data_IF_738188933974
#
_entry.id   IF_738188933974
#
_cell.length_a   1.000
_cell.length_b   1.000
_cell.length_c   1.000
_cell.angle_alpha   90.00
_cell.angle_beta   90.00
_cell.angle_gamma   90.00
#
_symmetry.space_group_name_H-M   'P 1'
#
loop_
_entity.id
_entity.type
_entity.pdbx_description
1 polymer ?
#
# COMPACT_ATOMS: atom_id res chain seq x y z
N UNK A 1 1.07 12.86 4.31
CA UNK A 1 1.45 13.05 2.66
C UNK A 1 2.60 11.80 3.38
N UNK A 2 2.75 10.97 2.64
CA UNK A 2 3.85 9.99 3.02
C UNK A 2 4.51 9.29 1.73
N UNK A 3 5.95 8.89 2.96
CA UNK A 3 6.85 8.05 1.80
C UNK A 3 6.71 6.51 1.87
N UNK A 4 6.46 6.43 0.20
CA UNK A 4 6.88 4.85 -0.01
C UNK A 4 8.29 4.59 -0.58
N UNK A 5 8.87 3.50 0.21
CA UNK A 5 9.77 2.83 -0.48
C UNK A 5 9.55 0.97 -0.66
N UNK A 6 9.33 1.29 -1.88
CA UNK A 6 9.51 0.38 -2.93
C UNK A 6 10.90 -0.63 -2.88
N UNK A 7 11.42 -1.80 -2.59
CA UNK A 7 11.95 -2.88 -2.98
C UNK A 7 11.47 -3.79 -3.88
N UNK A 8 12.05 -4.05 -4.75
CA UNK A 8 12.13 -5.04 -6.06
C UNK A 8 13.21 -6.13 -6.09
N UNK A 9 13.06 -7.10 -4.99
CA UNK A 9 13.75 -8.24 -5.77
C UNK A 9 13.00 -9.44 -6.59
N UNK A 10 11.43 -9.06 -6.76
CA UNK A 10 11.09 -9.93 -7.92
C UNK A 10 12.07 -10.24 -9.17
N UNK A 11 11.21 -11.35 -9.78
CA UNK A 11 12.31 -11.58 -10.74
C UNK A 11 11.44 -10.34 -12.48
N UNK A 12 10.58 -9.78 -12.12
CA UNK A 12 9.99 -8.27 -13.23
C UNK A 12 10.10 -7.36 -12.64
N UNK A 13 9.99 -6.46 -13.04
CA UNK A 13 10.17 -5.13 -13.37
C UNK A 13 8.73 -4.98 -12.69
N UNK A 14 8.66 -3.83 -11.65
CA UNK A 14 7.37 -3.18 -11.22
C UNK A 14 6.88 -1.93 -11.61
N UNK A 15 5.72 -1.53 -12.17
CA UNK A 15 5.47 -0.20 -12.71
C UNK A 15 4.49 0.27 -11.55
N UNK A 16 4.76 1.73 -11.46
CA UNK A 16 3.27 2.37 -10.57
C UNK A 16 2.91 3.32 -11.77
N UNK A 17 1.79 3.43 -11.13
CA UNK A 17 0.73 4.50 -11.82
C UNK A 17 1.23 5.65 -12.16
N UNK A 18 2.39 6.33 -11.71
CA UNK A 18 2.59 7.49 -11.86
C UNK A 18 3.97 7.30 -13.18
N UNK A 19 3.87 6.25 -13.86
CA UNK A 19 4.74 6.25 -14.70
C UNK A 19 6.18 5.30 -14.56
N UNK A 20 6.50 5.46 -13.15
CA UNK A 20 7.70 5.04 -12.46
C UNK A 20 7.65 3.69 -13.21
N UNK A 21 9.21 3.19 -13.36
CA UNK A 21 9.42 1.99 -13.51
C UNK A 21 10.62 1.03 -12.18
N UNK A 22 10.24 0.64 -11.35
CA UNK A 22 11.03 0.52 -10.39
C UNK A 22 11.72 -1.30 -11.01
N UNK A 23 12.74 -1.31 -11.71
CA UNK A 23 13.91 -2.43 -11.88
C UNK A 23 14.14 -3.66 -11.46
N UNK A 24 14.11 -4.72 -11.71
CA UNK A 24 14.19 -6.04 -10.89
C UNK A 24 15.56 -5.59 -9.96
N UNK A 25 15.80 -5.94 -8.70
CA UNK A 25 17.01 -5.97 -7.93
C UNK A 25 17.11 -4.32 -7.40
N UNK A 26 16.09 -3.52 -7.88
CA UNK A 26 16.24 -2.42 -7.16
C UNK A 26 15.28 -1.47 -6.80
N UNK A 27 15.87 -0.42 -6.03
CA UNK A 27 15.03 -0.06 -4.85
C UNK A 27 14.29 1.27 -5.18
N UNK A 28 13.07 1.80 -5.19
CA UNK A 28 13.05 3.29 -5.50
C UNK A 28 11.61 4.06 -4.15
N UNK A 29 12.19 5.19 -3.74
CA UNK A 29 11.53 5.80 -3.10
C UNK A 29 10.69 6.82 -3.40
N UNK A 30 9.51 6.90 -3.82
CA UNK A 30 8.35 7.83 -3.77
C UNK A 30 7.95 8.58 -2.64
N UNK A 31 8.52 9.79 -2.45
CA UNK A 31 8.51 11.46 -2.01
C UNK A 31 6.71 11.49 -1.66
N UNK A 32 6.28 12.22 -0.68
CA UNK A 32 5.34 13.01 -0.65
C UNK A 32 4.09 12.36 -1.21
N UNK A 33 3.62 11.58 -1.01
CA UNK A 33 2.86 10.73 -2.04
C UNK A 33 1.34 10.55 -1.25
N UNK A 34 -0.28 11.10 -2.25
CA UNK A 34 -1.01 10.42 -1.85
C UNK A 34 -1.48 8.70 -2.39
N UNK A 35 -2.36 8.62 -3.22
CA UNK A 35 -2.61 7.79 -3.95
C UNK A 35 -1.44 7.15 -5.04
N UNK A 36 -1.31 5.93 -4.81
CA UNK A 36 -0.45 5.00 -5.97
C UNK A 36 -0.95 4.10 -6.27
N UNK A 37 -0.49 3.12 -7.58
CA UNK A 37 -0.95 1.82 -7.97
C UNK A 37 0.14 1.28 -8.41
N UNK A 38 0.80 -0.08 -7.88
CA UNK A 38 2.25 -0.63 -8.24
C UNK A 38 1.25 -2.01 -9.01
N UNK A 39 1.42 -2.06 -10.40
CA UNK A 39 1.28 -3.39 -11.02
C UNK A 39 2.56 -4.35 -11.21
N UNK A 40 2.11 -5.24 -10.96
CA UNK A 40 3.08 -6.40 -10.78
C UNK A 40 2.88 -7.80 -11.29
N UNK A 41 4.06 -7.56 -12.22
CA UNK A 41 3.58 -8.50 -13.29
C UNK A 41 3.13 -10.22 -12.76
N UNK A 42 2.22 -10.69 -13.55
CA UNK A 42 1.62 -11.98 -12.83
C UNK A 42 0.82 -12.24 -11.36
N UNK A 43 0.90 -11.00 -11.04
CA UNK A 43 0.03 -10.78 -9.89
C UNK A 43 -0.98 -9.97 -9.61
N UNK A 44 -1.93 -9.72 -8.51
CA UNK A 44 -3.22 -8.44 -8.40
C UNK A 44 -2.10 -7.33 -8.37
N UNK A 45 -2.94 -6.24 -8.67
CA UNK A 45 -2.42 -4.92 -8.70
C UNK A 45 -2.21 -4.28 -7.66
N UNK A 46 -1.23 -3.59 -6.69
CA UNK A 46 -1.30 -3.26 -5.16
C UNK A 46 -1.94 -1.99 -5.24
N UNK A 47 -3.09 -1.68 -4.59
CA UNK A 47 -3.65 -0.14 -4.62
C UNK A 47 -3.20 0.63 -3.65
N UNK A 48 -2.27 1.37 -3.43
CA UNK A 48 -2.44 2.51 -2.07
C UNK A 48 -3.46 3.55 -1.83
N UNK A 49 -4.59 3.36 -1.38
CA UNK A 49 -5.58 4.72 -1.62
C UNK A 49 -5.39 5.63 -0.40
N UNK A 50 -5.07 6.54 -0.70
CA UNK A 50 -4.99 7.81 0.58
C UNK A 50 -6.48 8.08 0.75
N UNK A 51 -6.67 8.03 2.61
CA UNK A 51 -7.62 8.22 3.00
C UNK A 51 -7.62 9.80 4.26
N UNK A 52 -6.74 10.46 3.68
CA UNK A 52 -6.64 11.43 4.43
C UNK A 52 -7.40 11.03 5.80
N UNK A 53 -7.75 12.28 6.37
CA UNK A 53 -8.18 11.83 7.80
C UNK A 53 -9.51 11.20 7.91
N UNK A 54 -10.37 10.58 6.43
CA UNK A 54 -11.60 9.70 6.65
C UNK A 54 -11.07 8.30 7.21
N UNK A 55 -12.08 8.22 8.79
CA UNK A 55 -11.47 6.63 9.25
C UNK A 55 -12.23 5.41 8.55
N UNK A 56 -11.96 4.57 8.50
CA UNK A 56 -12.67 3.68 8.21
C UNK A 56 -13.85 3.05 9.16
N UNK A 57 -14.97 2.79 8.38
CA UNK A 57 -16.11 2.10 9.27
C UNK A 57 -15.62 0.68 9.83
N UNK A 58 -15.84 0.91 11.26
CA UNK A 58 -15.39 -0.28 11.61
C UNK A 58 -14.00 -1.09 11.94
N UNK A 59 -13.49 0.19 11.89
CA UNK A 59 -11.92 0.21 12.24
C UNK A 59 -11.46 1.74 13.00
N UNK A 60 -11.59 0.99 14.25
CA UNK A 60 -11.54 2.63 15.07
C UNK A 60 -9.97 2.35 15.81
N UNK A 61 -9.23 1.41 14.93
CA UNK A 61 -7.82 1.40 15.20
C UNK A 61 -7.10 1.59 13.91
N UNK A 62 -5.63 2.01 13.48
CA UNK A 62 -4.98 2.71 14.50
C UNK A 62 -5.66 4.34 14.85
N UNK A 63 -5.24 5.02 15.86
CA UNK A 63 -5.81 6.50 16.06
C UNK A 63 -5.50 7.28 15.35
N UNK A 64 -4.78 7.71 14.47
CA UNK A 64 -3.85 8.79 13.88
C UNK A 64 -4.37 9.22 12.90
N UNK A 65 -4.17 10.37 12.87
CA UNK A 65 -5.25 11.29 11.99
C UNK A 65 -5.07 10.90 10.30
N UNK A 66 -3.77 10.66 9.95
CA UNK A 66 -3.60 10.91 8.09
C UNK A 66 -3.86 9.11 7.88
N UNK A 67 -4.05 8.60 7.07
CA UNK A 67 -4.22 7.02 6.30
C UNK A 67 -3.84 7.07 5.11
N UNK A 68 -3.72 5.29 4.94
CA UNK A 68 -3.45 4.88 3.62
C UNK A 68 -4.02 3.43 3.86
N UNK A 69 -5.51 3.10 3.05
CA UNK A 69 -5.49 1.57 2.52
C UNK A 69 -4.91 1.23 1.48
N UNK A 70 -4.22 0.51 1.91
CA UNK A 70 -3.35 -0.55 0.98
C UNK A 70 -4.55 -1.99 0.86
N UNK A 71 -4.40 -2.23 -0.61
CA UNK A 71 -5.43 -3.09 -1.13
C UNK A 71 -4.53 -3.96 -1.83
N UNK A 72 -4.41 -5.87 -1.64
CA UNK A 72 -3.18 -6.19 -2.53
C UNK A 72 -4.12 -7.83 -2.21
N UNK A 73 -4.67 -8.09 -3.37
CA UNK A 73 -5.33 -9.46 -3.70
C UNK A 73 -6.35 -9.91 -2.32
N UNK A 74 -6.42 -10.36 -1.99
CA UNK A 74 -7.68 -10.42 -0.52
C UNK A 74 -7.41 -10.54 0.94
N UNK A 75 -5.87 -9.28 0.67
CA UNK A 75 -5.73 -8.21 2.21
C UNK A 75 -5.26 -7.20 2.27
N UNK A 76 -6.00 -6.87 3.18
CA UNK A 76 -5.45 -5.23 3.07
C UNK A 76 -4.57 -4.62 4.14
N UNK A 77 -4.15 -3.68 4.03
CA UNK A 77 -3.14 -2.83 5.03
C UNK A 77 -3.94 -1.53 5.58
N UNK A 78 -4.68 -1.52 7.06
CA UNK A 78 -5.28 0.09 7.44
C UNK A 78 -3.96 0.72 7.85
N UNK A 79 -3.16 1.59 7.14
CA UNK A 79 -2.15 2.48 7.68
C UNK A 79 -2.61 3.70 7.96
N UNK A 80 -2.10 3.83 8.98
CA UNK A 80 -2.36 5.43 10.05
C UNK A 80 -1.11 6.06 10.91
N UNK A 81 -0.84 7.38 10.92
CA UNK A 81 0.14 8.24 10.67
C UNK A 81 0.10 9.53 11.42
N UNK A 82 1.07 10.14 11.55
CA UNK A 82 0.76 11.73 11.94
C UNK A 82 2.59 12.20 11.24
N UNK A 83 1.95 13.51 10.99
CA UNK A 83 3.24 14.03 10.19
C UNK A 83 3.20 13.31 9.01
N UNK A 84 4.64 12.94 8.76
CA UNK A 84 4.97 12.64 7.48
C UNK A 84 5.37 10.74 7.83
N UNK A 85 4.09 10.39 7.47
CA UNK A 85 3.96 8.65 7.47
C UNK A 85 5.15 7.52 6.68
N UNK A 86 5.69 6.73 6.88
CA UNK A 86 6.87 5.67 5.71
C UNK A 86 5.91 4.35 5.44
N UNK A 87 5.71 3.98 4.46
CA UNK A 87 5.64 2.76 4.42
C UNK A 87 6.93 2.26 3.82
N UNK A 88 7.47 0.81 3.80
CA UNK A 88 8.23 0.04 2.93
C UNK A 88 7.67 -1.24 2.52
N UNK A 89 7.28 -1.16 1.49
CA UNK A 89 7.02 -2.80 0.20
C UNK A 89 8.40 -3.15 0.05
N UNK A 90 8.79 -4.38 0.68
CA UNK A 90 9.55 -5.25 0.12
C UNK A 90 9.31 -6.49 -0.70
N UNK A 91 9.26 -6.90 -1.89
CA UNK A 91 9.00 -7.45 -2.74
C UNK A 91 9.99 -8.78 -2.97
N UNK A 92 9.26 -10.46 -2.64
CA UNK A 92 10.76 -11.15 -2.92
C UNK A 92 10.95 -11.41 -4.28
N UNK A 93 12.18 -12.65 -4.23
CA UNK A 93 11.85 -13.16 -5.73
C UNK A 93 10.80 -14.14 -6.37
N UNK A 94 9.63 -14.35 -5.70
CA UNK A 94 8.81 -14.75 -6.16
C UNK A 94 7.62 -13.75 -6.10
N UNK A 95 7.62 -12.81 -5.34
CA UNK A 95 6.43 -11.37 -5.63
C UNK A 95 5.36 -11.38 -4.24
N UNK A 96 6.38 -11.99 -3.57
CA UNK A 96 5.10 -11.88 -2.07
C UNK A 96 6.02 -10.34 -1.91
N UNK A 97 4.85 -9.71 -0.96
CA UNK A 97 5.05 -8.58 -0.34
C UNK A 97 5.69 -8.78 0.75
N UNK A 98 5.95 -8.05 1.58
CA UNK A 98 5.85 -7.60 3.19
C UNK A 98 5.66 -6.49 3.27
N UNK A 99 4.66 -5.31 4.31
CA UNK A 99 5.06 -4.06 4.27
C UNK A 99 5.51 -4.03 5.85
N UNK A 100 5.69 -3.04 5.84
CA UNK A 100 6.43 -2.57 7.09
C UNK A 100 6.24 -1.11 7.27
N UNK A 101 6.63 -0.04 8.67
CA UNK A 101 6.28 1.61 8.51
C UNK A 101 7.26 0.90 9.62
N UNK A 102 8.18 2.56 10.14
CA UNK A 102 8.79 3.28 11.02
C UNK A 102 8.37 4.26 11.35
N UNK A 103 7.34 5.16 11.10
CA UNK A 103 6.20 6.10 11.39
C UNK A 103 4.44 5.71 11.15
N UNK A 104 4.38 5.35 12.22
CA UNK A 104 2.77 5.35 12.38
C UNK A 104 2.47 3.72 12.32
N UNK A 105 1.52 3.34 12.29
CA UNK A 105 0.72 2.00 12.90
C UNK A 105 0.34 1.34 11.62
N UNK A 106 -0.01 -0.05 11.79
CA UNK A 106 -0.79 -0.78 10.77
C UNK A 106 -1.20 -1.83 11.07
N UNK A 107 -2.59 -1.54 10.65
CA UNK A 107 -2.94 -3.15 11.53
C UNK A 107 -3.77 -4.25 9.89
N UNK A 108 -3.52 -5.56 10.02
CA UNK A 108 -4.49 -6.14 8.63
C UNK A 108 -5.55 -5.95 8.57
N UNK A 109 -6.31 -5.77 7.73
CA UNK A 109 -8.04 -5.79 7.74
C UNK A 109 -8.55 -6.58 6.45
N UNK A 110 -9.97 -6.77 6.77
CA UNK A 110 -10.90 -7.12 4.99
C UNK A 110 -11.63 -6.45 5.65
N UNK A 111 -11.59 -6.14 4.36
CA UNK A 111 -13.21 -5.25 3.98
C UNK A 111 -14.17 -5.83 2.56
N UNK A 112 -14.80 -6.12 1.96
CA UNK A 112 -15.27 -6.53 0.92
C UNK A 112 -15.24 -5.51 -0.21
N UNK A 113 -14.75 -6.36 -1.36
CA UNK A 113 -14.08 -5.89 -2.56
C UNK A 113 -15.35 -5.08 -3.37
N UNK A 114 -16.01 -6.46 -3.35
CA UNK A 114 -17.22 -6.40 -4.15
C UNK A 114 -18.59 -6.81 -3.39
N UNK A 115 -19.53 -6.31 -3.83
CA UNK A 115 -21.32 -6.50 -3.06
C UNK A 115 -21.84 -6.11 -3.95
N UNK A 116 -23.04 -7.11 -4.39
CA UNK A 116 -24.62 -7.35 -4.68
C UNK A 116 -25.12 -6.84 -3.55
N UNK A 117 -26.27 -5.47 -3.61
CA UNK A 117 -26.87 -5.54 -3.21
C UNK A 117 -28.66 -5.68 -3.77
N UNK A 118 -29.64 -6.45 -2.92
CA UNK A 118 -30.53 -6.39 -3.71
C UNK A 118 -31.55 -6.22 -2.81
N UNK A 119 -32.69 -5.08 -3.80
CA UNK A 119 -33.59 -4.67 -2.97
C UNK A 119 -35.06 -4.92 -2.06
#
# INVERSE_FOLDING_TARGET
>A
MYTLTVNNNYIHNIEASNGVTISKNKKHTFNDRGSLVLRIPGMADMNFIDLADKKLPGYPQPKETWGVLVRYSNMEAYYRYEGSGTLNATFDTLGTCSLTTSNGSMLPISIREFVIETN
#
